data_IF_911110117843
#
_entry.id   IF_911110117843
#
_cell.length_a   1.000
_cell.length_b   1.000
_cell.length_c   1.000
_cell.angle_alpha   90.00
_cell.angle_beta   90.00
_cell.angle_gamma   90.00
#
_symmetry.space_group_name_H-M   'P 1'
#
loop_
_entity.id
_entity.type
_entity.pdbx_description
1 polymer ?
#
# COMPACT_ATOMS: atom_id res chain seq x y z
N UNK A 1 24.91 -7.48 -15.30
CA UNK A 1 23.94 -6.45 -13.96
C UNK A 1 25.43 -6.21 -13.70
N UNK A 2 26.02 -5.23 -13.95
CA UNK A 2 26.85 -4.81 -13.19
C UNK A 2 26.11 -4.53 -11.74
N UNK A 3 27.55 -4.66 -10.80
CA UNK A 3 26.70 -4.93 -9.08
C UNK A 3 26.53 -4.00 -8.33
N UNK A 4 26.79 -2.62 -8.56
CA UNK A 4 26.75 -1.35 -8.09
C UNK A 4 25.77 -0.45 -8.65
N UNK A 5 24.70 -0.95 -9.62
CA UNK A 5 23.72 -0.39 -10.01
C UNK A 5 22.41 -0.54 -9.40
N UNK A 6 21.94 0.05 -8.35
CA UNK A 6 20.75 -0.19 -7.67
C UNK A 6 19.59 0.92 -8.72
N UNK A 7 19.68 0.85 -10.05
CA UNK A 7 19.10 1.50 -10.24
C UNK A 7 17.71 0.83 -10.58
N UNK A 8 16.76 1.17 -10.09
CA UNK A 8 15.84 0.12 -10.53
C UNK A 8 15.23 0.29 -12.22
N UNK A 9 14.65 -1.17 -12.49
CA UNK A 9 14.46 -1.67 -13.85
C UNK A 9 13.68 -0.38 -14.55
N UNK A 10 14.40 0.15 -15.26
CA UNK A 10 13.92 1.40 -16.28
C UNK A 10 12.73 0.79 -16.71
N UNK A 11 12.80 -0.13 -17.25
CA UNK A 11 11.29 -0.13 -17.97
C UNK A 11 10.36 -1.59 -17.20
N UNK A 12 10.04 -0.61 -16.33
CA UNK A 12 8.82 -1.93 -15.21
C UNK A 12 8.10 -1.87 -15.85
N UNK A 13 7.06 -1.98 -17.17
CA UNK A 13 6.07 -1.93 -17.74
C UNK A 13 6.66 -3.14 -18.79
N UNK A 14 7.53 -3.70 -19.19
CA UNK A 14 7.76 -4.79 -20.22
C UNK A 14 8.38 -5.77 -18.95
N UNK A 15 7.49 -6.91 -19.90
CA UNK A 15 8.27 -8.40 -19.12
C UNK A 15 9.61 -8.38 -19.53
N UNK A 16 10.40 -8.52 -18.47
CA UNK A 16 11.75 -9.35 -18.65
C UNK A 16 11.63 -10.48 -19.38
N UNK A 17 11.27 -11.65 -19.47
CA UNK A 17 10.88 -12.78 -19.98
C UNK A 17 9.81 -13.11 -20.97
N UNK A 18 9.68 -13.43 -21.92
CA UNK A 18 8.72 -14.32 -22.89
C UNK A 18 8.81 -14.98 -23.55
N UNK A 19 7.48 -16.34 -23.67
CA UNK A 19 7.93 -17.37 -24.53
C UNK A 19 7.11 -16.57 -25.54
N UNK A 20 8.15 -17.87 -26.80
CA UNK A 20 7.45 -17.15 -28.40
C UNK A 20 6.56 -17.50 -28.68
N UNK A 21 5.07 -17.76 -27.81
CA UNK A 21 3.67 -18.04 -28.45
C UNK A 21 3.37 -16.45 -27.79
N UNK A 22 3.94 -15.57 -26.98
CA UNK A 22 3.34 -14.64 -25.93
C UNK A 22 3.90 -13.18 -27.20
N UNK A 23 4.61 -13.53 -28.17
CA UNK A 23 5.14 -12.98 -28.61
C UNK A 23 4.31 -12.11 -29.77
N UNK A 24 4.28 -10.77 -30.38
CA UNK A 24 3.45 -10.28 -31.91
C UNK A 24 4.26 -11.24 -33.03
N UNK A 25 2.88 -11.39 -33.57
CA UNK A 25 2.81 -11.63 -34.61
C UNK A 25 4.10 -11.48 -35.82
N UNK A 26 4.14 -10.41 -35.65
CA UNK A 26 5.22 -9.18 -36.86
C UNK A 26 7.11 -9.81 -36.08
N UNK A 27 6.89 -9.95 -35.19
CA UNK A 27 8.42 -10.15 -34.32
C UNK A 27 8.49 -11.69 -34.47
N UNK A 28 7.65 -12.44 -34.18
CA UNK A 28 7.66 -14.04 -34.98
C UNK A 28 8.43 -14.04 -36.12
N UNK A 29 7.53 -13.57 -36.94
CA UNK A 29 8.06 -13.27 -39.23
C UNK A 29 8.89 -12.79 -38.92
N UNK A 30 9.38 -11.82 -37.98
CA UNK A 30 10.80 -11.29 -38.52
C UNK A 30 12.07 -11.98 -37.91
N UNK A 31 11.92 -12.97 -36.81
CA UNK A 31 12.94 -13.60 -36.13
C UNK A 31 12.72 -14.68 -36.71
N UNK A 32 11.98 -15.27 -37.69
CA UNK A 32 12.02 -16.57 -38.31
C UNK A 32 12.76 -15.86 -39.96
N UNK A 33 12.56 -14.90 -40.28
CA UNK A 33 12.93 -14.53 -41.63
C UNK A 33 14.42 -14.38 -41.17
N UNK A 34 14.95 -13.77 -39.98
CA UNK A 34 16.46 -13.04 -40.02
C UNK A 34 17.43 -13.99 -39.83
N UNK A 35 16.86 -15.10 -39.11
CA UNK A 35 17.65 -15.92 -38.63
C UNK A 35 17.22 -17.27 -38.70
N UNK A 36 18.11 -18.89 -39.08
CA UNK A 36 18.19 -20.07 -38.84
C UNK A 36 17.39 -20.90 -37.82
N UNK A 37 18.44 -20.13 -35.91
CA UNK A 37 18.24 -20.39 -35.10
C UNK A 37 16.68 -19.52 -34.17
N UNK A 38 16.40 -18.74 -35.32
CA UNK A 38 14.80 -17.95 -34.75
C UNK A 38 14.01 -18.63 -35.42
N UNK A 39 13.78 -19.67 -36.71
CA UNK A 39 13.10 -19.98 -37.59
C UNK A 39 13.00 -21.54 -36.80
N UNK A 40 13.81 -21.78 -36.01
CA UNK A 40 13.88 -23.64 -35.13
C UNK A 40 13.41 -22.79 -33.81
N UNK A 41 13.72 -21.73 -33.09
CA UNK A 41 12.69 -21.86 -31.96
C UNK A 41 11.20 -21.38 -32.40
N UNK A 42 10.99 -20.99 -32.99
CA UNK A 42 9.33 -20.47 -33.71
C UNK A 42 8.92 -21.63 -34.04
N UNK A 43 9.43 -23.04 -35.07
CA UNK A 43 8.58 -24.08 -35.45
C UNK A 43 8.61 -25.43 -34.58
N UNK A 44 9.60 -25.37 -33.43
CA UNK A 44 10.06 -26.51 -32.37
C UNK A 44 8.78 -26.32 -31.43
N UNK A 45 8.34 -27.50 -30.81
CA UNK A 45 7.95 -27.02 -29.20
C UNK A 45 8.90 -27.08 -28.97
N UNK A 46 9.81 -26.01 -28.24
CA UNK A 46 10.98 -25.88 -27.51
C UNK A 46 10.24 -24.92 -26.43
N UNK A 47 11.43 -25.06 -25.38
CA UNK A 47 11.33 -24.47 -23.80
C UNK A 47 12.02 -22.71 -23.55
N UNK A 48 12.32 -22.71 -25.55
CA UNK A 48 12.89 -21.41 -25.49
C UNK A 48 11.97 -20.35 -24.77
N UNK A 49 13.10 -19.06 -23.97
CA UNK A 49 12.70 -18.00 -23.74
C UNK A 49 13.21 -16.74 -24.71
N UNK A 50 12.74 -15.33 -24.87
CA UNK A 50 13.27 -14.27 -25.12
C UNK A 50 13.58 -13.49 -23.85
N UNK A 51 14.82 -13.20 -23.75
CA UNK A 51 14.83 -11.88 -22.39
C UNK A 51 15.33 -10.65 -23.03
N UNK A 52 14.74 -9.64 -22.53
CA UNK A 52 15.00 -8.26 -22.79
C UNK A 52 16.30 -8.10 -21.80
N UNK A 53 17.50 -7.42 -22.75
CA UNK A 53 18.69 -7.28 -22.09
C UNK A 53 18.60 -5.65 -21.33
N UNK A 54 18.68 -4.90 -22.67
CA UNK A 54 19.16 -3.34 -22.25
C UNK A 54 19.01 -2.95 -23.04
N UNK A 55 19.13 -1.25 -23.53
CA UNK A 55 18.47 -0.24 -24.11
C UNK A 55 19.89 -0.40 -25.38
N UNK A 56 19.82 -0.68 -26.32
CA UNK A 56 20.83 -0.18 -27.67
C UNK A 56 22.21 0.99 -27.57
N UNK A 57 21.60 1.49 -26.72
CA UNK A 57 22.50 2.76 -26.32
C UNK A 57 23.78 2.65 -25.06
N UNK A 58 22.97 1.01 -24.19
CA UNK A 58 24.01 0.91 -22.99
C UNK A 58 25.03 -0.45 -23.61
N UNK A 59 24.77 -1.19 -24.36
CA UNK A 59 25.34 -2.06 -24.68
C UNK A 59 25.74 -1.95 -26.35
N UNK A 60 26.90 -2.87 -26.64
CA UNK A 60 27.12 -2.68 -28.03
C UNK A 60 27.33 -4.11 -28.28
N UNK A 61 27.13 -4.78 -29.49
CA UNK A 61 26.87 -6.39 -30.13
C UNK A 61 28.09 -7.13 -29.53
N UNK A 62 29.44 -6.47 -29.63
CA UNK A 62 30.61 -7.31 -29.01
C UNK A 62 30.14 -7.60 -27.35
N UNK A 63 30.06 -6.71 -26.74
CA UNK A 63 30.22 -6.60 -24.90
C UNK A 63 28.88 -7.38 -24.69
N UNK A 64 27.80 -7.46 -25.94
CA UNK A 64 26.91 -8.85 -25.38
C UNK A 64 27.67 -10.01 -25.81
N UNK A 65 27.83 -10.46 -26.83
CA UNK A 65 28.47 -11.19 -26.91
C UNK A 65 29.42 -11.76 -26.55
N UNK A 66 30.58 -11.03 -26.21
CA UNK A 66 31.49 -11.35 -24.66
C UNK A 66 30.85 -11.71 -23.77
N UNK A 67 30.08 -11.17 -23.18
CA UNK A 67 29.43 -11.86 -21.51
C UNK A 67 28.43 -12.79 -21.93
N UNK A 68 27.95 -13.16 -23.04
CA UNK A 68 26.92 -14.27 -23.32
C UNK A 68 27.77 -15.39 -23.62
N UNK A 69 29.12 -15.17 -24.47
CA UNK A 69 30.40 -16.46 -24.48
C UNK A 69 30.88 -17.09 -23.17
N UNK A 70 30.42 -16.10 -21.63
CA UNK A 70 30.54 -17.10 -20.61
C UNK A 70 29.67 -17.65 -19.99
N UNK A 71 28.74 -18.02 -20.81
CA UNK A 71 27.45 -18.71 -20.08
C UNK A 71 27.51 -20.06 -21.08
N UNK A 72 27.82 -21.20 -20.65
CA UNK A 72 27.83 -22.12 -21.46
C UNK A 72 26.74 -22.68 -22.44
N UNK A 73 26.76 -21.73 -23.34
CA UNK A 73 24.98 -21.97 -24.36
C UNK A 73 26.43 -22.68 -25.51
N UNK A 74 26.01 -23.86 -26.11
CA UNK A 74 26.14 -24.37 -27.55
C UNK A 74 25.93 -22.93 -28.60
N UNK A 75 27.21 -22.35 -29.11
CA UNK A 75 27.19 -20.88 -30.10
C UNK A 75 25.49 -20.59 -30.79
N UNK A 76 25.49 -21.94 -31.47
CA UNK A 76 24.10 -22.31 -32.50
C UNK A 76 23.18 -22.57 -31.28
N UNK A 77 22.44 -21.95 -30.16
CA UNK A 77 22.06 -21.94 -29.47
C UNK A 77 21.49 -20.44 -29.03
N UNK A 78 22.54 -19.39 -29.16
CA UNK A 78 22.25 -18.06 -29.02
C UNK A 78 21.92 -17.27 -29.94
N UNK A 79 20.51 -16.58 -30.22
CA UNK A 79 19.92 -15.98 -31.00
C UNK A 79 19.82 -14.21 -30.19
N UNK A 80 20.37 -12.82 -30.97
CA UNK A 80 20.44 -11.18 -30.70
C UNK A 80 19.66 -10.55 -31.60
N UNK A 81 18.82 -10.47 -31.18
CA UNK A 81 18.06 -9.29 -32.33
C UNK A 81 17.46 -8.16 -31.43
N UNK A 82 17.14 -6.99 -32.48
CA UNK A 82 16.84 -5.54 -31.65
C UNK A 82 15.38 -5.66 -32.48
N UNK A 83 14.69 -5.07 -31.29
CA UNK A 83 13.41 -4.71 -31.19
C UNK A 83 13.29 -3.29 -30.59
N UNK A 84 11.93 -2.67 -31.01
CA UNK A 84 11.24 -1.50 -30.98
C UNK A 84 10.52 -1.73 -29.51
N UNK A 85 10.97 -0.86 -28.81
CA UNK A 85 9.87 -0.96 -27.30
C UNK A 85 9.46 0.21 -26.93
N UNK A 86 7.91 0.54 -26.10
CA UNK A 86 7.80 1.53 -25.69
C UNK A 86 8.29 1.92 -24.63
N UNK A 87 8.68 3.59 -24.14
CA UNK A 87 9.65 3.56 -23.90
C UNK A 87 9.00 4.26 -22.05
N UNK A 88 7.23 4.54 -22.70
CA UNK A 88 6.62 5.05 -21.56
C UNK A 88 5.65 3.81 -20.86
N UNK A 89 5.03 3.64 -19.65
CA UNK A 89 3.94 2.90 -19.05
C UNK A 89 2.83 3.11 -19.57
N UNK A 90 2.20 1.79 -20.16
CA UNK A 90 1.03 2.21 -20.86
C UNK A 90 -0.24 2.34 -19.68
N UNK A 91 -1.17 3.63 -20.03
CA UNK A 91 -1.83 4.17 -18.97
C UNK A 91 -3.24 3.69 -19.13
N UNK A 92 -3.72 2.54 -19.40
CA UNK A 92 -4.60 1.65 -19.02
C UNK A 92 -4.30 0.28 -19.89
N UNK A 93 -5.20 -0.55 -19.19
CA UNK A 93 -5.18 -2.16 -19.78
C UNK A 93 -5.43 -2.64 -21.33
N UNK A 94 -6.34 -1.41 -21.51
CA UNK A 94 -6.61 -1.66 -22.94
C UNK A 94 -4.92 -1.13 -24.35
N UNK A 95 -4.43 -0.43 -23.70
CA UNK A 95 -3.40 0.24 -24.17
C UNK A 95 -2.11 -0.72 -24.29
N UNK A 96 -2.13 -1.14 -22.68
CA UNK A 96 -0.84 -2.51 -22.69
C UNK A 96 -1.26 -3.54 -23.69
N UNK A 97 -2.55 -4.13 -23.91
CA UNK A 97 -3.05 -5.20 -24.96
C UNK A 97 -2.29 -5.03 -25.94
N UNK A 98 -3.21 -3.29 -26.45
CA UNK A 98 -2.50 -2.98 -27.64
C UNK A 98 -1.13 -2.81 -27.94
N UNK A 99 0.26 -2.55 -27.41
CA UNK A 99 0.95 -2.37 -27.44
C UNK A 99 1.96 -3.64 -26.93
N UNK A 100 1.29 -4.61 -26.48
CA UNK A 100 1.63 -6.02 -26.38
C UNK A 100 1.38 -6.83 -27.70
N UNK A 101 0.56 -6.37 -28.54
CA UNK A 101 0.06 -7.04 -30.07
C UNK A 101 1.18 -6.47 -31.11
N UNK A 102 1.80 -5.23 -30.63
CA UNK A 102 2.41 -4.37 -31.72
C UNK A 102 4.34 -4.34 -31.26
N UNK A 103 4.40 -4.58 -30.19
CA UNK A 103 5.78 -4.36 -29.76
C UNK A 103 6.37 -5.62 -28.87
N UNK A 104 6.17 -5.19 -27.96
CA UNK A 104 6.76 -6.89 -26.77
C UNK A 104 5.75 -6.38 -26.06
N UNK A 105 5.71 -7.52 -25.17
CA UNK A 105 4.58 -8.13 -23.91
C UNK A 105 4.73 -7.18 -22.77
N UNK A 106 3.50 -6.21 -23.04
CA UNK A 106 3.48 -5.03 -21.98
C UNK A 106 2.98 -5.02 -20.93
N UNK A 107 2.66 -4.87 -19.65
CA UNK A 107 1.99 -5.23 -18.66
C UNK A 107 1.62 -3.86 -18.22
N UNK A 108 0.51 -3.23 -17.94
CA UNK A 108 -0.62 -2.61 -17.33
C UNK A 108 -0.50 -2.63 -15.94
N UNK A 109 0.11 -1.92 -15.12
CA UNK A 109 0.52 -2.03 -13.55
C UNK A 109 -0.92 -1.08 -13.13
N UNK A 110 -1.93 -1.37 -12.52
CA UNK A 110 -2.72 -0.45 -11.80
C UNK A 110 -2.00 0.53 -10.74
N UNK A 111 -0.71 0.16 -10.51
CA UNK A 111 0.04 1.43 -9.94
C UNK A 111 0.99 1.66 -10.66
N UNK A 112 0.36 3.79 -10.54
CA UNK A 112 1.07 3.84 -11.51
C UNK A 112 2.56 4.29 -10.44
N UNK A 113 4.10 4.05 -10.80
CA UNK A 113 5.30 4.48 -9.71
C UNK A 113 5.54 5.85 -9.64
N UNK A 114 4.99 6.87 -10.15
CA UNK A 114 4.54 7.99 -9.82
C UNK A 114 3.61 8.62 -9.00
N UNK A 115 2.60 7.53 -8.81
CA UNK A 115 1.20 7.99 -7.52
C UNK A 115 0.43 8.11 -8.20
N UNK A 116 -1.04 8.10 -7.82
CA UNK A 116 -2.32 8.28 -8.40
C UNK A 116 -2.54 9.17 -9.33
N UNK A 117 -3.08 8.62 -10.14
CA UNK A 117 -3.48 10.14 -11.57
C UNK A 117 -4.38 10.94 -11.01
N UNK A 118 -4.13 12.26 -11.29
CA UNK A 118 -4.33 13.91 -10.68
C UNK A 118 -5.98 13.75 -10.84
N UNK A 119 -6.72 12.74 -11.59
CA UNK A 119 -8.26 13.06 -11.95
C UNK A 119 -8.94 12.16 -10.60
N UNK A 120 -7.65 10.77 -10.10
CA UNK A 120 -8.33 10.26 -8.99
C UNK A 120 -8.18 10.89 -7.64
N UNK A 121 -7.07 11.52 -7.22
CA UNK A 121 -6.77 12.94 -6.10
C UNK A 121 -7.43 13.65 -6.30
N UNK A 122 -7.92 14.12 -7.01
CA UNK A 122 -9.04 15.13 -7.40
C UNK A 122 -10.93 14.65 -7.08
N UNK A 123 -11.14 14.02 -7.48
CA UNK A 123 -12.04 13.33 -6.99
C UNK A 123 -12.31 12.62 -5.28
N UNK A 124 -11.27 11.83 -4.91
CA UNK A 124 -11.02 11.60 -3.58
C UNK A 124 -11.06 12.69 -2.69
N UNK A 125 -10.43 14.11 -3.00
CA UNK A 125 -10.39 15.01 -2.33
C UNK A 125 -12.01 15.70 -2.18
N UNK A 126 -12.51 15.87 -3.39
CA UNK A 126 -13.71 16.20 -3.51
C UNK A 126 -15.07 15.26 -2.68
N UNK A 127 -14.38 13.75 -2.19
CA UNK A 127 -15.45 13.06 -1.90
C UNK A 127 -15.35 13.33 -0.01
N UNK A 128 -14.30 13.25 0.48
CA UNK A 128 -13.89 14.01 1.89
C UNK A 128 -14.03 15.19 2.55
N UNK A 129 -14.05 16.51 1.18
CA UNK A 129 -13.65 17.72 1.62
C UNK A 129 -14.93 18.27 2.83
N UNK A 130 -16.05 17.79 2.17
CA UNK A 130 -17.37 18.55 3.37
C UNK A 130 -17.06 18.09 4.47
N UNK A 131 -16.74 16.93 4.83
CA UNK A 131 -17.18 16.29 6.27
C UNK A 131 -15.88 16.14 6.68
N UNK A 132 -14.33 16.08 6.37
CA UNK A 132 -13.03 15.54 7.08
C UNK A 132 -12.87 15.96 8.61
N UNK A 133 -13.56 17.56 8.42
CA UNK A 133 -13.30 18.54 9.62
C UNK A 133 -14.38 17.63 10.76
N UNK A 134 -15.49 17.19 10.83
CA UNK A 134 -15.71 16.38 11.71
C UNK A 134 -15.41 15.30 12.27
N UNK A 135 -14.60 14.50 11.25
CA UNK A 135 -13.95 13.10 11.47
C UNK A 135 -12.43 13.40 11.99
N UNK A 136 -11.85 14.50 11.44
CA UNK A 136 -10.72 14.78 12.44
C UNK A 136 -10.71 15.65 13.70
N UNK A 137 -11.59 16.39 13.87
CA UNK A 137 -12.54 16.82 14.96
C UNK A 137 -12.96 15.80 16.14
N UNK A 138 -13.65 14.96 16.06
CA UNK A 138 -13.27 13.29 16.58
C UNK A 138 -11.66 12.95 17.01
N UNK A 139 -11.67 12.36 16.46
CA UNK A 139 -10.10 12.13 16.34
C UNK A 139 -8.52 12.59 16.76
N UNK A 140 -9.54 14.34 17.21
CA UNK A 140 -8.59 15.10 17.92
C UNK A 140 -9.45 14.64 19.63
N UNK A 141 -10.46 15.27 19.51
CA UNK A 141 -11.43 14.75 20.83
C UNK A 141 -10.66 12.98 21.81
N UNK A 142 -10.61 12.57 20.64
CA UNK A 142 -10.27 11.07 21.16
C UNK A 142 -9.23 11.21 21.76
N UNK A 143 -7.98 11.72 20.96
CA UNK A 143 -6.39 11.96 21.19
C UNK A 143 -6.81 12.74 22.52
N UNK A 144 -7.48 13.42 23.19
CA UNK A 144 -7.00 14.64 24.21
C UNK A 144 -7.67 13.63 25.61
N UNK A 145 -8.83 12.26 25.03
CA UNK A 145 -9.08 11.68 26.17
C UNK A 145 -8.17 10.95 26.63
N UNK A 146 -7.36 10.29 25.68
CA UNK A 146 -6.27 9.27 25.85
C UNK A 146 -5.21 9.49 26.87
N UNK A 147 -4.97 11.31 26.82
CA UNK A 147 -3.83 11.54 27.04
C UNK A 147 -4.55 11.73 28.83
N UNK A 148 -5.78 12.56 28.55
CA UNK A 148 -5.94 12.95 30.29
C UNK A 148 -6.48 11.99 30.95
N UNK A 149 -7.41 10.71 30.09
CA UNK A 149 -6.74 9.32 30.96
C UNK A 149 -5.50 8.44 31.77
N UNK A 150 -4.18 9.09 30.94
CA UNK A 150 -3.50 8.22 31.30
C UNK A 150 -2.63 7.07 30.55
N UNK A 151 -3.95 6.74 29.18
CA UNK A 151 -3.59 5.55 28.75
C UNK A 151 -2.81 5.49 27.69
N UNK A 152 -2.51 6.50 26.85
CA UNK A 152 -1.35 6.76 26.43
C UNK A 152 -1.36 8.45 25.74
N UNK A 153 -0.79 8.22 24.39
CA UNK A 153 -0.43 9.93 24.10
C UNK A 153 -1.81 10.45 23.91
N UNK A 154 -1.18 11.63 22.98
CA UNK A 154 -3.00 12.41 22.68
C UNK A 154 -2.85 12.34 20.97
N UNK A 155 -2.95 10.82 21.01
CA UNK A 155 -3.29 10.33 19.34
C UNK A 155 -4.31 10.04 19.56
N UNK A 156 -5.06 9.90 18.07
CA UNK A 156 -6.51 9.28 17.98
C UNK A 156 -7.04 8.84 16.43
N UNK A 157 -7.42 8.28 16.06
CA UNK A 157 -7.90 7.28 15.29
C UNK A 157 -9.51 7.30 14.74
N UNK A 158 -10.19 7.45 13.74
CA UNK A 158 -11.42 7.41 13.32
C UNK A 158 -11.63 6.93 12.10
N UNK A 159 -12.72 5.68 12.13
CA UNK A 159 -13.02 4.71 11.01
C UNK A 159 -14.01 4.75 10.30
N UNK A 160 -14.55 5.08 9.23
CA UNK A 160 -15.81 5.65 8.75
C UNK A 160 -15.45 4.80 7.50
N UNK A 161 -16.89 4.65 7.43
CA UNK A 161 -17.76 4.03 6.21
C UNK A 161 -18.54 5.01 5.40
N UNK A 162 -17.86 5.26 3.84
CA UNK A 162 -18.68 6.20 2.88
C UNK A 162 -19.68 5.37 2.18
N UNK A 163 -20.72 5.37 1.87
CA UNK A 163 -21.37 4.31 1.02
C UNK A 163 -22.86 5.44 0.29
N UNK A 164 -22.92 5.64 -0.67
CA UNK A 164 -24.25 5.87 -1.27
C UNK A 164 -24.34 7.90 -0.93
N UNK A 165 -23.51 8.29 -0.21
CA UNK A 165 -23.52 9.93 0.08
C UNK A 165 -23.56 9.88 1.28
N UNK A 166 -24.04 8.75 2.42
CA UNK A 166 -24.15 8.42 3.70
C UNK A 166 -22.41 8.24 3.87
N UNK A 167 -22.10 8.76 5.09
CA UNK A 167 -20.91 8.43 6.09
C UNK A 167 -21.49 8.08 7.68
N UNK A 168 -20.78 6.91 7.75
CA UNK A 168 -20.92 6.33 9.01
C UNK A 168 -19.69 5.97 9.61
N UNK A 169 -19.88 6.10 10.95
CA UNK A 169 -18.61 5.79 11.82
C UNK A 169 -18.66 4.29 12.15
N UNK A 170 -17.50 3.82 11.65
CA UNK A 170 -17.45 2.34 12.04
C UNK A 170 -16.13 1.89 13.36
N UNK A 171 -15.11 3.03 13.74
CA UNK A 171 -14.50 2.89 14.42
C UNK A 171 -13.72 3.51 15.24
N UNK A 172 -13.32 3.30 16.55
CA UNK A 172 -13.06 5.27 17.37
C UNK A 172 -11.46 4.11 18.20
N UNK A 173 -10.69 4.78 17.96
CA UNK A 173 -9.82 4.70 19.37
C UNK A 173 -8.55 5.77 19.47
N UNK A 174 -8.00 5.71 20.87
CA UNK A 174 -7.01 6.56 21.44
C UNK A 174 -5.90 5.56 21.49
N UNK A 175 -4.69 6.71 21.92
CA UNK A 175 -3.69 5.51 22.14
C UNK A 175 -3.60 5.39 23.29
N UNK A 176 -3.24 3.79 23.59
CA UNK A 176 -2.85 3.40 25.15
C UNK A 176 -1.67 2.65 25.13
N UNK A 177 -0.83 2.69 24.94
CA UNK A 177 0.74 2.45 24.75
C UNK A 177 0.95 2.70 26.51
N UNK A 178 0.26 3.23 27.16
CA UNK A 178 0.72 3.37 28.82
C UNK A 178 -0.50 2.55 29.26
N UNK A 179 -1.34 2.00 28.99
CA UNK A 179 -2.63 1.29 29.52
C UNK A 179 -2.04 -0.42 29.41
N UNK A 180 -1.40 -0.64 30.77
CA UNK A 180 -1.26 -1.86 31.46
C UNK A 180 -2.26 -2.55 32.07
N UNK A 181 -2.60 -3.83 31.88
CA UNK A 181 -3.51 -4.37 32.73
C UNK A 181 -3.33 -5.15 33.45
N UNK A 182 -1.92 -5.76 33.35
CA UNK A 182 -1.02 -6.59 34.64
C UNK A 182 0.45 -6.72 34.28
N UNK A 183 0.88 -6.64 35.12
CA UNK A 183 2.44 -7.43 35.39
C UNK A 183 3.66 -6.99 34.69
N UNK A 184 3.57 -6.11 33.11
CA UNK A 184 4.36 -5.81 32.69
C UNK A 184 4.92 -4.20 33.08
N UNK A 185 6.33 -4.51 32.87
CA UNK A 185 7.35 -3.58 33.25
C UNK A 185 7.17 -2.25 33.47
N UNK A 186 6.61 -1.28 34.60
CA UNK A 186 6.52 -0.17 34.41
C UNK A 186 7.30 1.14 33.50
N UNK A 187 6.62 1.73 32.43
CA UNK A 187 7.46 2.36 31.27
C UNK A 187 7.76 1.95 30.51
N UNK A 188 7.58 0.82 29.98
CA UNK A 188 7.61 -0.02 28.81
C UNK A 188 6.58 0.31 27.89
N UNK A 189 6.20 1.05 26.49
CA UNK A 189 5.37 1.72 25.35
C UNK A 189 4.94 0.31 24.91
N UNK A 190 3.81 0.39 24.36
CA UNK A 190 3.30 -0.97 23.75
C UNK A 190 3.05 -0.30 22.37
N UNK A 191 3.55 -1.13 21.36
CA UNK A 191 3.55 -0.56 20.09
C UNK A 191 1.90 -1.23 18.88
N UNK A 192 1.55 -2.46 19.78
CA UNK A 192 0.54 -2.75 19.62
C UNK A 192 -0.76 -2.16 19.59
N UNK A 193 -0.59 -1.18 20.68
CA UNK A 193 -1.88 -0.41 21.23
C UNK A 193 -2.47 1.12 20.32
N UNK A 194 -1.29 1.15 19.51
CA UNK A 194 -1.22 2.61 18.52
C UNK A 194 -3.15 2.51 18.42
N UNK A 195 -3.24 3.82 18.13
CA UNK A 195 -4.97 3.91 18.20
C UNK A 195 -5.75 3.38 16.79
N UNK A 196 -4.55 3.51 15.57
CA UNK A 196 -4.53 3.10 14.42
C UNK A 196 -4.82 1.47 14.45
N UNK A 197 -4.03 0.65 14.88
CA UNK A 197 -4.15 -0.98 15.25
C UNK A 197 -5.55 -0.99 16.19
N UNK A 198 -5.28 -0.43 17.18
CA UNK A 198 -7.14 -0.57 18.45
C UNK A 198 -8.08 -0.24 17.27
N UNK A 199 -8.01 0.70 16.58
CA UNK A 199 -9.43 1.25 15.77
C UNK A 199 -9.64 -0.07 14.89
N UNK A 200 -8.70 -0.56 13.93
CA UNK A 200 -8.86 -2.13 13.18
C UNK A 200 -9.06 -2.96 13.76
N UNK A 201 -8.80 -3.29 14.98
CA UNK A 201 -8.73 -4.40 15.87
C UNK A 201 -10.24 -4.30 16.21
N UNK A 202 -10.91 -3.37 16.31
CA UNK A 202 -12.03 -3.00 17.03
C UNK A 202 -13.22 -3.32 16.07
N UNK A 203 -13.09 -2.81 14.41
CA UNK A 203 -13.53 -2.84 13.54
C UNK A 203 -13.93 -4.52 13.05
N UNK A 204 -12.62 -5.15 13.38
CA UNK A 204 -12.73 -6.70 12.63
C UNK A 204 -13.68 -7.42 13.94
N UNK A 205 -13.44 -6.85 15.49
CA UNK A 205 -14.48 -7.31 16.16
C UNK A 205 -15.64 -7.46 15.98
N UNK A 206 -16.17 -6.12 15.33
CA UNK A 206 -17.55 -6.09 15.13
C UNK A 206 -17.95 -7.24 14.29
N UNK A 207 -16.96 -7.13 13.14
CA UNK A 207 -17.66 -8.16 12.30
C UNK A 207 -17.69 -9.59 12.55
N UNK A 208 -16.53 -9.82 13.25
CA UNK A 208 -16.72 -11.18 13.79
C UNK A 208 -17.79 -11.65 14.76
N UNK A 209 -18.40 -10.39 15.80
CA UNK A 209 -19.19 -10.70 16.41
C UNK A 209 -20.29 -11.23 15.52
N UNK A 210 -20.99 -10.39 14.03
CA UNK A 210 -22.09 -10.31 13.70
C UNK A 210 -21.95 -12.12 13.05
N UNK A 211 -20.93 -12.32 12.60
CA UNK A 211 -20.49 -14.04 11.72
C UNK A 211 -21.17 -14.46 13.12
N UNK A 212 -20.41 -14.47 14.57
CA UNK A 212 -20.98 -15.39 15.50
C UNK A 212 -22.38 -15.29 15.76
N UNK A 213 -23.37 -14.23 15.79
CA UNK A 213 -24.89 -14.44 16.04
C UNK A 213 -25.55 -14.73 14.59
N UNK A 214 -24.70 -14.89 13.41
CA UNK A 214 -25.34 -15.19 12.39
C UNK A 214 -25.04 -16.93 11.99
N UNK A 215 -24.78 -17.35 12.71
CA UNK A 215 -23.59 -18.76 13.01
C UNK A 215 -24.22 -19.36 14.34
N UNK A 216 -25.12 -18.54 15.20
CA UNK A 216 -26.35 -18.81 16.52
C UNK A 216 -24.91 -19.44 17.78
N UNK A 217 -23.15 -19.15 17.46
CA UNK A 217 -22.51 -19.20 18.20
C UNK A 217 -22.66 -18.48 19.54
N UNK A 218 -21.91 -18.69 21.01
CA UNK A 218 -21.87 -18.01 21.71
C UNK A 218 -21.10 -17.14 21.74
N UNK A 219 -21.39 -15.28 21.99
CA UNK A 219 -20.48 -14.32 22.10
C UNK A 219 -19.42 -14.56 23.37
N UNK A 220 -18.46 -15.63 23.04
CA UNK A 220 -17.28 -15.36 23.93
C UNK A 220 -16.04 -14.68 23.04
N UNK A 221 -15.57 -13.45 23.35
CA UNK A 221 -14.49 -13.05 22.26
C UNK A 221 -13.11 -14.27 22.92
N UNK A 222 -12.72 -14.57 21.83
CA UNK A 222 -11.30 -15.70 21.90
C UNK A 222 -10.69 -14.53 23.45
N UNK A 223 -10.59 -15.42 24.21
CA UNK A 223 -9.76 -14.92 25.57
C UNK A 223 -8.20 -15.24 24.99
N UNK A 224 -7.86 -14.10 24.38
CA UNK A 224 -6.72 -13.96 24.25
C UNK A 224 -5.63 -13.86 25.06
N UNK A 225 -5.20 -14.91 25.66
CA UNK A 225 -4.38 -15.03 27.25
C UNK A 225 -3.85 -13.45 27.29
N UNK A 226 -3.32 -12.84 26.22
CA UNK A 226 -2.34 -11.59 26.90
C UNK A 226 -3.70 -10.92 26.20
N UNK A 227 -3.61 -9.54 26.78
CA UNK A 227 -4.22 -8.22 26.61
C UNK A 227 -3.37 -7.07 25.84
N UNK A 228 -2.52 -7.89 24.92
CA UNK A 228 -1.43 -7.45 24.12
C UNK A 228 -2.01 -6.28 23.10
N UNK A 229 -2.86 -6.58 22.82
CA UNK A 229 -3.41 -5.45 21.73
C UNK A 229 -4.40 -4.64 21.92
N UNK A 230 -5.01 -4.68 23.03
CA UNK A 230 -6.34 -4.32 23.78
C UNK A 230 -7.01 -3.17 22.26
N UNK A 231 -8.07 -4.63 22.26
CA UNK A 231 -8.89 -4.27 20.81
C UNK A 231 -10.34 -4.06 21.78
N UNK A 232 -10.41 -3.91 23.11
CA UNK A 232 -11.26 -3.67 23.64
C UNK A 232 -11.61 -1.74 23.89
N UNK A 233 -12.67 -1.62 23.88
CA UNK A 233 -13.02 -0.15 24.26
C UNK A 233 -12.04 0.35 25.84
N UNK A 234 -11.61 1.25 25.97
CA UNK A 234 -11.34 1.45 26.80
C UNK A 234 -11.76 3.29 27.37
N UNK A 235 -12.23 3.66 26.17
CA UNK A 235 -12.69 5.52 26.61
C UNK A 235 -13.88 5.12 26.19
N UNK A 236 -15.38 5.75 26.98
CA UNK A 236 -16.43 6.04 26.96
C UNK A 236 -17.10 5.58 25.41
N UNK A 237 -16.30 7.29 24.43
CA UNK A 237 -16.61 7.19 23.08
C UNK A 237 -15.98 6.44 22.21
N UNK A 238 -15.16 5.55 22.57
CA UNK A 238 -14.52 4.29 22.14
C UNK A 238 -15.94 2.90 22.00
N UNK A 239 -16.20 3.31 23.48
CA UNK A 239 -17.53 1.88 24.15
C UNK A 239 -18.94 2.02 23.00
N UNK A 240 -19.12 3.09 23.13
CA UNK A 240 -20.50 3.83 22.07
C UNK A 240 -20.30 3.56 20.66
N UNK A 241 -18.93 3.66 20.53
CA UNK A 241 -18.83 2.98 18.85
C UNK A 241 -18.62 1.94 18.71
N UNK A 242 -17.88 1.05 19.55
CA UNK A 242 -18.04 -0.62 19.51
C UNK A 242 -19.55 -0.94 19.44
N UNK A 243 -20.06 -0.16 20.97
CA UNK A 243 -21.48 -1.29 20.66
C UNK A 243 -22.48 -1.35 19.73
N UNK A 244 -22.04 -0.44 18.82
CA UNK A 244 -22.71 0.09 16.77
C UNK A 244 -22.44 -1.38 16.02
N UNK A 245 -23.80 -1.85 16.03
CA UNK A 245 -23.23 -2.50 14.42
C UNK A 245 -22.33 -2.40 13.15
N UNK A 246 -21.55 -3.22 12.90
CA UNK A 246 -20.90 -2.77 11.34
C UNK A 246 -21.86 -2.42 10.18
N UNK A 247 -21.80 -1.05 9.42
CA UNK A 247 -22.93 -1.01 8.54
C UNK A 247 -22.81 -1.90 7.54
N UNK A 248 -21.69 -2.17 6.95
CA UNK A 248 -21.40 -3.59 6.11
C UNK A 248 -21.20 -4.57 6.57
N UNK A 249 -22.18 -5.78 7.08
CA UNK A 249 -22.47 -6.63 7.53
C UNK A 249 -21.24 -8.13 6.87
N UNK A 250 -21.17 -7.63 5.67
CA UNK A 250 -20.75 -8.64 4.80
C UNK A 250 -18.78 -8.16 4.50
N UNK A 251 -18.54 -6.90 5.31
CA UNK A 251 -17.38 -6.31 5.53
C UNK A 251 -16.03 -7.18 5.47
N UNK A 252 -15.37 -7.12 4.50
CA UNK A 252 -13.56 -7.65 4.77
C UNK A 252 -12.79 -6.85 4.86
N UNK A 253 -12.66 -6.87 6.43
CA UNK A 253 -11.45 -6.18 7.02
C UNK A 253 -11.92 -4.90 6.97
N UNK A 254 -10.65 -3.63 6.93
CA UNK A 254 -11.29 -2.44 6.91
C UNK A 254 -11.73 -2.13 5.28
N UNK A 255 -11.80 -2.73 4.50
CA UNK A 255 -11.59 -2.57 2.50
C UNK A 255 -12.41 -1.36 2.05
N UNK A 256 -12.07 -0.57 1.58
CA UNK A 256 -12.33 0.81 1.20
C UNK A 256 -13.08 1.36 2.45
N UNK A 257 -13.08 1.39 3.10
CA UNK A 257 -13.07 2.30 4.51
C UNK A 257 -12.26 3.45 4.38
N UNK A 258 -12.28 4.46 5.39
CA UNK A 258 -11.34 5.93 5.73
C UNK A 258 -11.31 5.88 6.51
N UNK A 259 -9.64 6.27 7.16
CA UNK A 259 -9.39 6.37 8.28
C UNK A 259 -9.18 7.88 8.67
N UNK A 260 -9.35 8.74 9.51
CA UNK A 260 -8.69 9.98 10.22
C UNK A 260 -8.07 9.63 11.15
N UNK A 261 -6.92 10.30 11.28
CA UNK A 261 -6.08 10.16 12.65
C UNK A 261 -5.28 11.26 12.93
N UNK A 262 -4.90 11.97 14.02
CA UNK A 262 -4.55 13.25 14.23
C UNK A 262 -2.77 13.53 13.46
N UNK A 263 -2.23 12.07 13.94
CA UNK A 263 -0.72 12.39 13.60
C UNK A 263 -0.55 11.24 12.30
N UNK A 264 0.54 11.44 11.71
CA UNK A 264 1.23 10.15 10.61
C UNK A 264 1.44 9.09 11.65
N UNK A 265 0.61 7.98 10.65
CA UNK A 265 0.76 6.51 11.37
C UNK A 265 2.29 6.25 10.93
N UNK A 266 3.04 5.56 12.17
CA UNK A 266 4.11 4.84 11.98
C UNK A 266 4.01 4.06 11.06
N UNK A 267 5.29 3.40 10.45
CA UNK A 267 5.81 1.85 9.76
C UNK A 267 4.63 0.80 9.88
N UNK A 268 4.75 0.66 11.15
CA UNK A 268 3.90 -0.50 11.92
C UNK A 268 2.39 -0.16 11.03
N UNK A 269 1.77 1.05 11.62
CA UNK A 269 0.26 1.87 11.52
C UNK A 269 0.30 1.37 10.18
N UNK A 270 1.27 1.71 9.09
CA UNK A 270 1.07 1.91 8.02
C UNK A 270 0.75 0.72 7.30
N UNK A 271 1.59 -0.29 7.47
CA UNK A 271 1.50 -1.66 7.38
C UNK A 271 0.33 -2.62 7.95
N UNK A 272 -1.12 -2.30 8.96
CA UNK A 272 -1.60 -2.19 9.31
C UNK A 272 -2.58 -1.64 8.06
N UNK A 273 -2.94 -0.49 8.25
CA UNK A 273 -3.87 0.27 7.35
C UNK A 273 -3.58 -0.60 5.42
N UNK A 274 -2.77 -0.86 5.30
CA UNK A 274 -2.55 -1.69 4.13
C UNK A 274 -3.30 -3.08 4.11
N UNK A 275 -2.87 -3.73 5.35
CA UNK A 275 -3.13 -4.81 5.12
C UNK A 275 -4.66 -5.12 5.65
N UNK A 276 -5.18 -4.21 5.78
CA UNK A 276 -6.65 -4.10 6.57
C UNK A 276 -7.26 -3.63 5.00
N UNK A 277 -6.88 -3.20 4.04
CA UNK A 277 -7.49 -2.86 2.73
C UNK A 277 -7.90 -1.44 2.66
N UNK A 278 -7.89 -0.36 3.40
CA UNK A 278 -8.24 0.91 3.68
C UNK A 278 -8.53 1.10 2.16
N UNK A 279 -9.89 1.97 1.96
CA UNK A 279 -9.64 2.99 0.94
C UNK A 279 -8.82 4.83 1.03
N UNK A 280 -8.84 4.89 1.72
CA UNK A 280 -8.27 6.65 2.11
C UNK A 280 -7.99 6.24 3.59
N UNK A 281 -6.77 7.39 3.50
CA UNK A 281 -6.06 8.22 4.83
C UNK A 281 -5.77 9.59 4.68
N UNK A 282 -6.60 10.06 6.47
CA UNK A 282 -6.07 11.46 6.14
C UNK A 282 -5.54 11.59 7.76
N UNK A 283 -4.43 12.17 7.86
CA UNK A 283 -3.63 12.10 8.85
C UNK A 283 -3.30 14.09 8.98
N UNK A 284 -3.47 14.77 10.33
CA UNK A 284 -3.53 16.33 10.63
C UNK A 284 -1.91 16.69 10.80
N UNK A 285 -0.64 15.91 11.43
CA UNK A 285 0.15 16.46 12.14
C UNK A 285 1.58 15.14 11.44
N UNK A 286 2.25 16.19 10.69
CA UNK A 286 3.11 15.15 10.29
C UNK A 286 4.61 14.51 10.85
N UNK A 287 4.82 13.13 10.99
CA UNK A 287 5.51 12.28 11.47
C UNK A 287 7.49 12.36 11.14
N UNK A 288 8.09 13.31 11.31
CA UNK A 288 9.15 13.31 10.58
C UNK A 288 10.19 12.56 10.30
N UNK A 289 10.44 11.58 11.84
CA UNK A 289 11.27 10.52 12.16
C UNK A 289 10.47 9.23 12.20
N UNK A 290 9.17 9.08 12.24
CA UNK A 290 8.73 7.74 12.57
C UNK A 290 7.41 7.60 11.58
N UNK A 291 7.14 8.80 10.85
CA UNK A 291 5.94 8.74 9.72
C UNK A 291 6.20 7.39 8.43
N UNK A 292 4.88 6.86 8.53
CA UNK A 292 5.48 5.94 6.84
C UNK A 292 4.46 6.03 6.02
N UNK A 293 3.80 6.79 5.99
CA UNK A 293 2.62 7.09 4.56
C UNK A 293 3.22 8.21 3.59
N UNK A 294 4.09 9.41 4.01
CA UNK A 294 4.29 9.93 3.40
C UNK A 294 5.60 10.09 2.51
N UNK A 295 5.60 10.48 1.23
CA UNK A 295 6.57 10.33 0.24
C UNK A 295 7.87 11.37 0.36
N UNK A 296 7.52 12.21 0.97
CA UNK A 296 8.16 13.95 0.69
C UNK A 296 9.09 13.69 1.09
N UNK A 297 10.94 13.57 1.12
CA UNK A 297 11.60 13.83 1.59
C UNK A 297 11.92 15.82 1.96
N UNK A 298 11.63 15.80 3.21
CA UNK A 298 11.47 17.53 3.28
C UNK A 298 12.53 17.85 3.91
N UNK A 299 13.04 19.22 3.99
CA UNK A 299 14.42 19.70 3.90
C UNK A 299 14.40 19.94 5.43
N UNK A 300 13.14 19.57 6.30
CA UNK A 300 13.14 19.81 7.98
C UNK A 300 12.97 18.73 8.41
N UNK A 301 13.17 17.43 7.70
CA UNK A 301 13.03 16.11 8.20
C UNK A 301 12.22 15.25 7.96
N UNK A 302 11.30 15.40 6.74
CA UNK A 302 9.93 15.06 6.63
C UNK A 302 10.13 13.84 6.52
N UNK A 303 9.48 13.38 7.24
CA UNK A 303 9.45 11.52 6.62
C UNK A 303 10.25 10.80 6.12
N UNK A 304 10.25 9.52 5.95
CA UNK A 304 11.63 8.17 5.46
C UNK A 304 11.44 8.40 4.09
N UNK A 305 10.36 9.29 3.42
CA UNK A 305 10.78 8.93 1.56
C UNK A 305 9.56 7.89 1.97
N UNK A 306 9.19 6.95 2.45
CA UNK A 306 8.68 5.62 2.38
C UNK A 306 7.81 5.63 1.51
N UNK A 307 6.21 6.08 1.69
CA UNK A 307 5.19 6.67 0.73
C UNK A 307 4.93 5.10 0.55
N UNK A 308 4.33 4.47 2.06
CA UNK A 308 3.30 3.43 1.76
C UNK A 308 2.39 3.07 1.36
N UNK A 309 1.43 5.10 1.16
CA UNK A 309 0.42 4.53 0.89
C UNK A 309 0.13 4.61 -0.78
N UNK A 310 1.44 4.58 -1.36
CA UNK A 310 1.85 4.35 -2.78
C UNK A 310 2.65 3.37 -3.15
N UNK A 311 2.75 2.35 -2.72
CA UNK A 311 4.33 1.50 -3.32
C UNK A 311 3.63 0.43 -4.48
N UNK A 312 4.81 0.26 -5.76
CA UNK A 312 4.30 -0.67 -6.28
C UNK A 312 4.71 -2.13 -5.91
N UNK A 313 5.84 -2.35 -5.10
CA UNK A 313 5.97 -3.35 -4.38
C UNK A 313 5.19 -3.83 -2.91
N UNK A 314 3.67 -3.24 -2.99
CA UNK A 314 3.50 -3.44 -2.11
C UNK A 314 1.65 -4.04 -3.23
N UNK A 315 0.95 -5.29 -2.32
CA UNK A 315 -0.41 -5.76 -3.03
C UNK A 315 -1.64 -4.60 -2.93
N UNK A 316 -1.73 -3.52 -2.08
CA UNK A 316 -2.57 -2.43 -2.01
C UNK A 316 -1.91 -1.37 -2.03
N UNK A 317 -2.93 -0.28 -2.27
CA UNK A 317 -2.26 1.27 -2.49
C UNK A 317 -3.85 1.70 -2.16
N UNK A 318 -3.56 2.65 -1.00
CA UNK A 318 -4.45 3.59 -1.15
C UNK A 318 -4.15 4.80 -1.13
N UNK A 319 -5.38 6.09 -0.81
CA UNK A 319 -5.33 7.60 -1.30
C UNK A 319 -4.71 8.00 -0.24
N UNK A 320 -4.00 8.96 0.43
CA UNK A 320 -3.53 10.04 1.46
C UNK A 320 -3.59 11.21 1.58
N UNK A 321 -4.03 11.74 2.69
CA UNK A 321 -3.81 13.30 2.53
C UNK A 321 -3.12 13.89 3.89
N UNK A 322 -2.32 14.77 3.87
CA UNK A 322 -2.09 15.72 5.29
C UNK A 322 -3.38 16.62 4.93
N UNK A 323 -4.24 16.73 6.32
CA UNK A 323 -5.42 17.51 6.10
C UNK A 323 -4.44 19.00 6.61
N UNK A 324 -4.27 20.40 6.29
CA UNK A 324 -4.25 21.26 6.23
C UNK A 324 -5.42 22.08 7.19
N UNK A 325 -5.58 22.43 8.00
CA UNK A 325 -6.59 23.77 8.67
C UNK A 325 -6.26 24.12 9.39
N UNK A 326 -6.64 25.61 9.51
CA UNK A 326 -6.37 26.63 10.70
C UNK A 326 -7.51 26.97 11.31
N UNK A 327 -7.31 26.89 13.09
CA UNK A 327 -8.27 26.49 13.66
C UNK A 327 -8.69 24.64 14.71
N UNK A 328 -7.97 24.06 14.46
CA UNK A 328 -7.76 22.86 15.18
C UNK A 328 -7.24 23.25 16.21
N UNK A 329 -7.71 22.58 17.19
CA UNK A 329 -7.38 22.72 18.78
C UNK A 329 -5.97 22.34 18.83
N UNK A 330 -4.75 22.84 19.37
CA UNK A 330 -3.19 22.02 18.92
C UNK A 330 -3.07 20.88 20.35
N UNK A 331 -3.03 19.83 19.67
CA UNK A 331 -2.86 18.32 20.48
C UNK A 331 -1.19 19.24 21.14
N UNK A 332 -1.28 18.16 22.61
CA UNK A 332 -0.01 18.75 23.29
C UNK A 332 1.34 18.53 21.87
N UNK A 333 2.61 18.79 22.19
CA UNK A 333 3.22 18.33 20.98
C UNK A 333 3.66 16.87 21.61
N UNK A 334 4.22 15.94 20.33
CA UNK A 334 4.57 14.84 20.46
C UNK A 334 5.99 14.93 19.97
N UNK A 335 7.52 14.26 20.77
CA UNK A 335 8.52 13.62 20.08
C UNK A 335 8.54 13.63 18.74
N UNK A 336 9.50 13.88 17.51
CA UNK A 336 9.55 13.58 16.68
C UNK A 336 9.54 11.70 15.91
N UNK A 337 10.48 11.35 17.24
CA UNK A 337 10.50 9.98 17.23
C UNK A 337 8.91 8.91 17.60
N UNK A 338 8.41 9.70 18.40
CA UNK A 338 7.24 9.00 18.92
C UNK A 338 6.48 8.25 17.49
N UNK A 339 5.95 7.01 17.68
CA UNK A 339 5.64 5.79 16.79
C UNK A 339 3.95 6.04 17.37
N UNK A 340 3.62 6.33 15.81
CA UNK A 340 2.10 6.22 15.79
C UNK A 340 0.76 5.35 15.23
#
# INVERSE_FOLDING_TARGET
>A
MRPDDNSANPLPHLRRCSKPGDLPAHLKTQFMNDSAVGRQIHTAKSTWIYIIIGEVKDFTLEELTEVLSIIECDENELFIEKIPIPLLAPTSQVQAAMWSSQFWPTVYRKNNPLGPHPSIVARGTEDIKDDSSVWMALAHRVALQAKETGIGEAIGAVIVQREGGKVELVGVAGDARWHQECGLLEGTSNPMTHCVVRAISMVAQKLVRHERRAAELPFNPPNLEYDAFQDKPLLEIEKKCFEQEHPNRDGYLCHGLELYVTHEPCVSCSMGILHSRMGKAVFATHMPRSGGLSSDDRPDGGGRGLGLFWRRELNWSLMAWEWERDGVPNLPPLDPITHV
#
